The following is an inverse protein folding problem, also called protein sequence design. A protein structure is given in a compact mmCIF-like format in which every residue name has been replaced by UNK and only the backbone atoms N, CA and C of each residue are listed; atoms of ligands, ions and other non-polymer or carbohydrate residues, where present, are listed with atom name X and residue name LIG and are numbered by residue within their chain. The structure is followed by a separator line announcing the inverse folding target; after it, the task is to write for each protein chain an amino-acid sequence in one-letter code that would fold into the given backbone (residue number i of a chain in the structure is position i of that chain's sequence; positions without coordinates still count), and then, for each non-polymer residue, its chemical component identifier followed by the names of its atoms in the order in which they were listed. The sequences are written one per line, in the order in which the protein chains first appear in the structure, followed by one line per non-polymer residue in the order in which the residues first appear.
data_IF_099666499458
#
_entry.id   IF_099666499458
#
_cell.length_a   1.000
_cell.length_b   1.000
_cell.length_c   1.000
_cell.angle_alpha   90.00
_cell.angle_beta   90.00
_cell.angle_gamma   90.00
#
_symmetry.space_group_name_H-M   'P 1'
#
loop_
_entity.id
_entity.type
_entity.pdbx_description
1 polymer ?
#
# COMPACT_ATOMS: atom_id res chain seq x y z
N UNK A 1 9.18 18.61 7.35
CA UNK A 1 8.19 19.77 6.83
C UNK A 1 9.11 20.24 4.51
N UNK A 2 8.17 19.58 3.99
CA UNK A 2 8.71 19.91 2.87
C UNK A 2 8.87 20.68 2.02
N UNK A 3 9.72 21.81 2.12
CA UNK A 3 9.94 22.85 1.41
C UNK A 3 9.70 22.96 0.19
N UNK A 4 8.88 23.61 -0.82
CA UNK A 4 8.44 23.76 -2.20
C UNK A 4 10.05 23.94 -2.54
N UNK A 5 10.51 23.27 -3.73
CA UNK A 5 11.74 23.73 -4.17
C UNK A 5 11.24 24.04 -5.56
N UNK A 6 12.04 24.78 -6.49
CA UNK A 6 12.22 25.76 -7.34
C UNK A 6 12.59 24.75 -8.08
N UNK A 7 11.61 24.68 -9.94
CA UNK A 7 11.77 23.72 -10.38
C UNK A 7 11.95 22.66 -10.79
N UNK A 8 11.40 21.92 -9.25
CA UNK A 8 10.73 20.50 -8.70
C UNK A 8 9.86 20.48 -8.18
N UNK A 9 8.99 21.16 -7.44
CA UNK A 9 7.73 21.13 -7.02
C UNK A 9 6.19 21.20 -7.44
N UNK A 10 5.67 20.33 -7.91
CA UNK A 10 4.63 20.64 -8.53
C UNK A 10 3.41 20.50 -7.25
N UNK A 11 2.57 21.44 -7.65
CA UNK A 11 1.35 21.51 -6.62
C UNK A 11 0.29 21.77 -7.24
N UNK A 12 -1.17 21.16 -6.18
CA UNK A 12 -2.79 21.50 -7.68
C UNK A 12 -3.34 22.45 -7.01
N UNK A 13 -3.83 23.78 -7.65
CA UNK A 13 -4.59 24.71 -7.57
C UNK A 13 -5.93 25.04 -8.22
N UNK A 14 -6.80 24.61 -7.86
CA UNK A 14 -8.32 24.27 -8.85
C UNK A 14 -8.46 23.17 -9.82
N UNK A 15 -7.57 22.10 -9.27
CA UNK A 15 -7.57 20.97 -9.77
C UNK A 15 -6.70 20.83 -11.06
N UNK A 16 -5.94 21.39 -11.26
CA UNK A 16 -4.94 21.46 -12.04
C UNK A 16 -3.67 21.35 -11.24
N UNK A 17 -2.33 21.02 -12.29
CA UNK A 17 -0.87 21.06 -11.46
C UNK A 17 -0.40 22.04 -12.31
N UNK A 18 0.32 22.47 -11.02
CA UNK A 18 1.47 23.57 -11.51
C UNK A 18 2.76 23.16 -10.95
N UNK A 19 3.51 23.73 -11.93
CA UNK A 19 5.13 23.65 -11.04
C UNK A 19 5.77 24.86 -10.62
N UNK A 20 6.41 24.65 -9.64
CA UNK A 20 6.75 26.02 -8.82
C UNK A 20 8.65 26.54 -9.70
N UNK A 21 8.04 27.54 -10.22
CA UNK A 21 9.26 28.15 -10.55
C UNK A 21 10.18 29.39 -10.00
N UNK A 22 9.51 29.82 -9.02
CA UNK A 22 10.32 30.64 -8.38
C UNK A 22 9.45 30.61 -6.86
N UNK A 23 10.02 30.34 -5.71
CA UNK A 23 9.55 31.20 -3.94
C UNK A 23 10.34 32.54 -3.62
N UNK A 24 9.25 33.51 -3.42
CA UNK A 24 9.59 34.74 -3.59
C UNK A 24 9.11 35.19 -1.79
N UNK A 25 10.25 34.53 -1.11
CA UNK A 25 9.83 34.59 0.58
C UNK A 25 9.88 35.83 1.10
N UNK A 26 10.65 36.80 0.62
CA UNK A 26 10.33 38.50 1.02
C UNK A 26 8.92 38.89 0.85
N UNK A 27 8.06 38.80 -0.08
CA UNK A 27 7.26 38.51 -0.95
C UNK A 27 5.72 37.55 -0.67
N UNK A 28 6.24 37.02 0.07
CA UNK A 28 5.53 35.65 -0.01
C UNK A 28 4.42 35.26 -0.83
N UNK A 29 5.22 35.03 -2.07
CA UNK A 29 4.82 35.06 -3.40
C UNK A 29 5.56 33.93 -3.87
N UNK A 30 4.76 32.52 -4.62
CA UNK A 30 5.15 32.03 -5.24
C UNK A 30 5.02 32.04 -7.06
N UNK A 31 5.72 31.77 -7.72
CA UNK A 31 5.75 32.00 -9.04
C UNK A 31 5.72 30.58 -10.12
N UNK A 32 4.37 30.27 -10.73
CA UNK A 32 4.29 29.03 -10.73
C UNK A 32 3.50 28.78 -12.63
N UNK A 33 3.94 27.67 -12.90
CA UNK A 33 3.24 27.58 -14.55
C UNK A 33 2.56 26.56 -14.45
N UNK A 34 1.37 26.30 -15.65
CA UNK A 34 0.81 25.01 -15.50
C UNK A 34 2.11 23.69 -15.99
N UNK A 35 1.78 22.70 -15.01
CA UNK A 35 2.74 21.40 -15.16
C UNK A 35 1.59 20.77 -15.60
N UNK A 36 1.16 20.49 -17.42
CA UNK A 36 0.03 19.46 -17.16
C UNK A 36 0.59 18.03 -18.12
N UNK A 37 2.19 17.69 -17.13
CA UNK A 37 3.21 17.08 -17.55
C UNK A 37 2.98 15.88 -15.98
N UNK A 38 2.74 17.40 -15.27
CA UNK A 38 3.51 17.47 -13.39
C UNK A 38 2.29 16.29 -12.79
N UNK A 39 3.33 15.46 -11.89
CA UNK A 39 2.56 14.66 -11.39
C UNK A 39 2.02 15.63 -10.03
N UNK A 40 0.86 14.86 -9.87
CA UNK A 40 -0.13 15.49 -8.58
C UNK A 40 0.58 15.11 -7.02
N UNK A 41 1.12 16.48 -6.24
CA UNK A 41 1.53 16.03 -5.41
C UNK A 41 1.16 15.30 -4.55
N UNK A 42 1.78 13.90 -3.56
CA UNK A 42 1.29 13.09 -2.75
C UNK A 42 1.63 14.11 -1.27
N UNK A 43 0.54 14.61 -0.94
CA UNK A 43 0.38 15.34 0.71
C UNK A 43 0.36 13.80 1.42
N UNK A 44 1.87 12.63 1.59
CA UNK A 44 1.54 12.23 2.33
C UNK A 44 2.46 12.88 4.57
N UNK A 45 1.86 12.29 4.89
CA UNK A 45 2.28 12.40 6.53
C UNK A 45 3.88 11.97 6.53
N UNK A 46 4.44 11.50 7.64
CA UNK A 46 6.29 10.72 7.33
C UNK A 46 5.86 9.40 7.87
N UNK A 47 4.47 9.17 7.58
CA UNK A 47 3.97 8.01 8.46
C UNK A 47 3.22 7.03 7.41
N UNK A 48 3.12 5.89 7.12
CA UNK A 48 1.95 5.25 5.82
C UNK A 48 0.97 5.22 6.43
N UNK A 49 0.00 5.91 5.78
CA UNK A 49 -1.77 5.88 5.69
C UNK A 49 -2.26 4.42 5.52
N UNK A 50 -1.85 3.46 6.31
CA UNK A 50 -3.01 2.04 6.28
C UNK A 50 -4.37 2.07 6.32
N UNK A 51 -4.69 1.36 5.35
CA UNK A 51 -6.24 1.14 5.63
C UNK A 51 -6.25 -0.38 6.04
N UNK A 52 -7.40 -0.33 7.15
CA UNK A 52 -7.32 -1.99 8.01
C UNK A 52 -7.65 -3.01 6.74
N UNK A 53 -7.47 -3.93 7.22
CA UNK A 53 -8.03 -5.11 6.06
C UNK A 53 -9.07 -5.27 6.12
N UNK A 54 -10.63 -5.08 6.61
CA UNK A 54 -11.96 -4.91 7.09
C UNK A 54 -12.24 -3.83 5.84
N UNK A 55 -11.79 -2.94 6.26
CA UNK A 55 -11.92 -1.85 5.43
C UNK A 55 -11.76 -1.91 3.57
N UNK A 56 -10.44 -2.33 3.36
CA UNK A 56 -10.15 -2.71 2.16
C UNK A 56 -10.66 -3.69 1.14
N UNK A 57 -10.87 -4.80 2.14
CA UNK A 57 -11.61 -6.38 2.15
C UNK A 57 -13.11 -5.02 1.83
N UNK A 58 -13.73 -4.88 2.26
CA UNK A 58 -14.93 -4.32 2.07
C UNK A 58 -14.98 -3.36 0.28
N UNK A 59 -14.02 -2.85 0.49
CA UNK A 59 -14.23 -2.68 -0.89
C UNK A 59 -13.82 -3.05 -1.85
N UNK A 60 -13.02 -4.17 -1.56
CA UNK A 60 -12.80 -5.81 -2.81
C UNK A 60 -14.40 -6.22 -2.69
N UNK A 61 -15.20 -6.01 -1.96
CA UNK A 61 -16.97 -6.52 -1.77
C UNK A 61 -17.66 -6.07 -2.76
N UNK A 62 -17.55 -4.47 -2.71
CA UNK A 62 -18.32 -3.82 -3.47
C UNK A 62 -18.02 -3.75 -5.04
N UNK A 63 -16.88 -3.66 -5.39
CA UNK A 63 -16.17 -4.26 -6.53
C UNK A 63 -16.39 -5.57 -7.08
N UNK A 64 -16.86 -6.19 -6.41
CA UNK A 64 -17.24 -7.98 -7.30
C UNK A 64 -18.50 -8.16 -6.89
N UNK A 65 -19.26 -7.47 -5.99
CA UNK A 65 -20.84 -7.45 -5.79
C UNK A 65 -21.57 -6.49 -7.12
N UNK A 66 -22.86 -6.86 -7.11
CA UNK A 66 -23.36 -6.03 -8.35
C UNK A 66 -24.56 -5.40 -7.21
N UNK A 67 -24.52 -5.20 -5.94
CA UNK A 67 -25.72 -4.37 -5.01
C UNK A 67 -25.15 -3.19 -5.38
N UNK A 68 -26.48 -2.10 -5.39
CA UNK A 68 -27.10 -1.16 -5.42
C UNK A 68 -26.62 -0.18 -4.46
N UNK A 69 -25.78 0.62 -4.28
CA UNK A 69 -25.40 1.48 -3.23
C UNK A 69 -26.59 2.69 -3.32
N UNK A 70 -27.32 3.10 -2.84
CA UNK A 70 -28.72 3.99 -2.51
C UNK A 70 -28.31 5.48 -2.28
N UNK A 71 -26.87 5.71 -1.68
CA UNK A 71 -26.35 6.96 -1.14
C UNK A 71 -24.99 7.22 -2.46
N UNK A 72 -25.54 6.94 -3.28
CA UNK A 72 -24.32 7.12 -4.40
C UNK A 72 -24.99 8.16 -5.21
N UNK A 73 -24.87 9.36 -5.67
CA UNK A 73 -25.13 9.84 -6.59
C UNK A 73 -24.62 9.39 -8.13
N UNK A 74 -25.39 9.64 -9.16
CA UNK A 74 -25.32 9.43 -10.64
C UNK A 74 -23.62 9.40 -10.99
N UNK A 75 -22.91 10.35 -10.96
CA UNK A 75 -21.56 10.33 -11.50
C UNK A 75 -20.68 9.61 -10.61
N UNK A 76 -21.14 9.45 -9.59
CA UNK A 76 -20.32 8.00 -8.23
C UNK A 76 -20.91 6.76 -8.64
N UNK A 77 -22.00 6.70 -8.83
CA UNK A 77 -22.56 5.47 -9.32
C UNK A 77 -21.46 5.08 -10.49
N UNK A 78 -21.79 5.89 -11.56
CA UNK A 78 -20.77 5.55 -13.09
C UNK A 78 -19.46 5.70 -12.52
N UNK A 79 -18.66 6.01 -11.86
CA UNK A 79 -17.09 5.67 -11.40
C UNK A 79 -17.30 3.86 -10.93
N UNK A 80 -17.96 4.11 -10.18
CA UNK A 80 -18.16 2.63 -9.53
C UNK A 80 -18.31 1.54 -10.52
N UNK A 81 -19.44 1.84 -11.50
CA UNK A 81 -19.00 0.69 -12.43
C UNK A 81 -18.22 0.58 -13.66
N UNK A 82 -17.05 1.50 -13.79
CA UNK A 82 -16.22 1.51 -14.32
C UNK A 82 -15.26 0.94 -13.35
N UNK A 83 -14.97 0.98 -12.25
CA UNK A 83 -14.22 0.28 -11.85
C UNK A 83 -14.73 -1.35 -11.05
N UNK A 84 -15.89 -1.38 -11.35
CA UNK A 84 -16.13 -3.22 -11.33
C UNK A 84 -16.01 -3.43 -12.50
N UNK A 85 -16.29 -2.93 -13.81
CA UNK A 85 -15.38 -3.31 -15.20
C UNK A 85 -14.53 -3.71 -15.42
N UNK A 86 -13.25 -2.86 -14.97
CA UNK A 86 -11.82 -3.07 -14.68
C UNK A 86 -11.34 -4.67 -13.84
N UNK A 87 -12.13 -3.98 -12.87
CA UNK A 87 -11.31 -4.76 -11.55
C UNK A 87 -12.15 -6.10 -11.39
N UNK A 88 -13.58 -5.88 -11.21
CA UNK A 88 -14.53 -7.07 -10.73
C UNK A 88 -14.36 -8.74 -11.59
N UNK A 89 -14.08 -8.12 -12.55
CA UNK A 89 -14.00 -10.04 -13.08
C UNK A 89 -12.91 -10.90 -12.22
N UNK A 90 -11.65 -9.98 -12.19
CA UNK A 90 -10.72 -10.43 -12.10
C UNK A 90 -10.54 -10.90 -10.34
N UNK A 91 -11.26 -10.03 -9.24
CA UNK A 91 -11.60 -9.98 -7.97
C UNK A 91 -11.75 -11.37 -7.80
N UNK A 92 -13.05 -11.46 -8.75
CA UNK A 92 -14.00 -12.68 -8.58
C UNK A 92 -13.82 -14.01 -8.85
N UNK A 93 -12.31 -14.00 -9.35
CA UNK A 93 -11.85 -15.64 -9.96
C UNK A 93 -10.81 -16.18 -8.82
N UNK A 94 -9.98 -15.56 -8.38
CA UNK A 94 -8.98 -15.75 -7.73
C UNK A 94 -9.36 -14.94 -5.97
N UNK A 95 -8.59 -15.00 -5.24
CA UNK A 95 -8.05 -14.16 -3.78
C UNK A 95 -7.88 -12.72 -3.63
N UNK A 96 -6.96 -12.69 -4.95
CA UNK A 96 -6.43 -11.84 -5.40
C UNK A 96 -6.30 -11.56 -6.97
N UNK A 97 -6.55 -9.79 -7.57
CA UNK A 97 -6.54 -9.81 -8.97
C UNK A 97 -5.52 -10.28 -9.16
N UNK A 98 -4.70 -10.69 -10.54
CA UNK A 98 -3.52 -10.68 -11.02
C UNK A 98 -3.54 -9.65 -12.97
N UNK A 99 -2.52 -8.91 -12.84
CA UNK A 99 -3.18 -7.91 -13.84
C UNK A 99 -1.02 -7.65 -14.47
N UNK A 100 -0.86 -8.16 -15.50
CA UNK A 100 0.62 -8.32 -16.19
C UNK A 100 1.04 -7.77 -16.92
N UNK A 101 2.13 -6.10 -16.60
CA UNK A 101 1.90 -5.02 -17.61
C UNK A 101 3.27 -4.92 -17.99
N UNK A 102 3.89 -4.14 -18.61
CA UNK A 102 5.09 -3.87 -19.40
C UNK A 102 5.98 -3.45 -18.45
N UNK A 103 5.45 -2.42 -17.45
CA UNK A 103 5.73 -2.25 -16.03
C UNK A 103 6.06 -3.12 -14.88
N UNK A 104 5.72 -4.65 -15.37
CA UNK A 104 5.91 -5.27 -14.28
C UNK A 104 4.65 -6.05 -14.05
N UNK A 105 4.35 -6.75 -12.60
CA UNK A 105 3.65 -7.80 -12.39
C UNK A 105 2.77 -7.19 -11.38
N UNK A 106 1.33 -6.72 -11.63
CA UNK A 106 0.72 -6.16 -10.40
C UNK A 106 -0.25 -7.59 -9.85
N UNK A 107 -0.38 -7.25 -8.28
CA UNK A 107 -1.22 -7.90 -7.77
C UNK A 107 -1.86 -7.25 -7.11
N UNK A 108 -3.75 -7.15 -7.01
CA UNK A 108 -4.45 -6.72 -6.19
C UNK A 108 -5.04 -7.42 -5.34
N UNK A 109 -4.92 -7.50 -3.97
CA UNK A 109 -5.11 -7.65 -2.61
C UNK A 109 -5.93 -7.55 -2.09
N UNK A 110 -6.35 -6.46 -2.00
CA UNK A 110 -7.25 -5.79 -1.19
C UNK A 110 -7.13 -6.00 0.10
N UNK A 111 -5.71 -6.03 1.00
CA UNK A 111 -5.39 -6.78 2.08
C UNK A 111 -5.07 -5.86 2.98
N UNK A 112 -5.41 -4.50 2.85
CA UNK A 112 -4.93 -3.18 3.46
C UNK A 112 -3.54 -2.86 4.00
N UNK A 113 -3.14 -2.25 4.32
CA UNK A 113 -1.56 -1.45 4.21
C UNK A 113 -1.00 -2.60 4.85
N UNK A 114 -0.92 -2.96 6.50
CA UNK A 114 -0.24 -3.82 6.97
C UNK A 114 0.21 -4.80 6.54
N UNK A 115 -0.88 -5.30 5.71
CA UNK A 115 -0.66 -6.60 4.93
C UNK A 115 0.12 -6.57 4.02
N UNK A 116 0.08 -5.79 3.14
CA UNK A 116 0.89 -5.56 1.65
C UNK A 116 1.84 -4.80 2.00
N UNK A 117 2.55 -4.19 3.29
CA UNK A 117 3.85 -4.00 3.50
C UNK A 117 4.25 -5.37 4.29
N UNK A 118 3.55 -6.11 5.22
CA UNK A 118 4.23 -7.57 5.34
C UNK A 118 4.58 -8.32 4.01
N UNK A 119 3.82 -8.54 3.11
CA UNK A 119 4.12 -9.15 1.98
C UNK A 119 5.26 -8.29 0.88
N UNK A 120 5.44 -7.18 1.01
CA UNK A 120 6.62 -6.44 0.36
C UNK A 120 7.89 -6.91 0.85
N UNK A 121 8.11 -7.05 2.64
CA UNK A 121 8.98 -7.20 3.29
C UNK A 121 9.50 -8.94 3.30
N UNK A 122 8.51 -9.97 3.30
CA UNK A 122 8.40 -10.88 3.37
C UNK A 122 9.12 -11.27 1.32
N UNK A 123 8.63 -10.62 1.32
CA UNK A 123 9.28 -10.89 -0.74
C UNK A 123 10.82 -10.47 -0.90
N UNK A 124 11.11 -9.40 -0.02
CA UNK A 124 12.09 -8.76 -0.09
C UNK A 124 13.32 -9.83 0.50
N UNK A 125 12.95 -10.30 1.72
CA UNK A 125 13.50 -11.58 2.85
C UNK A 125 13.74 -12.66 1.81
N UNK A 126 12.87 -13.24 1.04
CA UNK A 126 12.61 -14.27 0.51
C UNK A 126 13.38 -14.65 -0.54
N UNK A 127 13.71 -13.32 -1.34
CA UNK A 127 13.72 -13.40 -2.79
C UNK A 127 14.55 -12.14 -3.34
N UNK A 128 15.00 -11.15 -2.29
CA UNK A 128 15.78 -10.44 -2.52
C UNK A 128 14.82 -9.41 -3.47
N UNK A 129 13.62 -8.91 -3.63
CA UNK A 129 12.63 -8.93 -4.49
C UNK A 129 12.11 -7.43 -4.69
N UNK A 130 12.64 -5.86 -5.14
CA UNK A 130 11.97 -4.67 -4.76
C UNK A 130 10.37 -4.64 -5.04
N UNK A 131 9.92 -4.59 -4.26
CA UNK A 131 7.83 -4.62 -4.15
C UNK A 131 7.60 -3.45 -3.59
N UNK A 132 6.70 -2.88 -4.36
CA UNK A 132 5.74 -1.62 -4.25
C UNK A 132 4.78 -2.10 -3.78
N UNK A 133 4.16 -1.80 -1.87
CA UNK A 133 3.41 -1.75 -1.78
C UNK A 133 2.51 -0.78 -1.46
N UNK A 134 0.86 -0.50 -1.77
CA UNK A 134 -0.42 0.23 -1.37
C UNK A 134 -1.06 -0.45 -0.71
N UNK A 135 -2.20 0.26 -0.25
CA UNK A 135 -3.62 -0.21 0.56
C UNK A 135 -4.29 -1.38 -0.28
N UNK A 136 -4.29 -1.48 -1.70
CA UNK A 136 -5.16 -2.31 -2.28
C UNK A 136 -3.93 -3.36 -3.20
N UNK A 137 -2.56 -3.24 -3.36
CA UNK A 137 -2.02 -3.95 -4.32
C UNK A 137 -0.19 -3.85 -3.93
N UNK A 138 0.15 -5.45 -4.69
CA UNK A 138 1.67 -5.59 -5.03
C UNK A 138 1.63 -4.93 -6.33
N UNK A 139 3.12 -4.45 -6.56
CA UNK A 139 3.49 -4.31 -7.78
C UNK A 139 5.13 -4.74 -7.67
N UNK A 140 5.21 -5.76 -8.76
CA UNK A 140 6.58 -6.30 -8.72
C UNK A 140 7.33 -5.50 -10.25
N UNK A 141 8.38 -4.57 -10.20
CA UNK A 141 8.90 -3.98 -11.19
C UNK A 141 9.65 -5.42 -12.41
N UNK A 142 9.64 -4.81 -13.37
CA UNK A 142 9.54 -5.64 -14.48
C UNK A 142 10.55 -6.45 -14.28
N UNK A 143 12.02 -7.02 -13.26
CA UNK A 143 12.44 -7.79 -13.65
C UNK A 143 12.36 -9.16 -12.92
N UNK A 144 11.51 -9.70 -14.34
CA UNK A 144 11.77 -11.39 -14.91
C UNK A 144 11.11 -11.93 -13.40
N UNK A 145 9.61 -11.70 -12.90
CA UNK A 145 8.88 -12.32 -11.98
C UNK A 145 7.73 -12.53 -12.58
N UNK A 146 7.95 -13.64 -12.71
CA UNK A 146 6.27 -14.70 -13.09
C UNK A 146 5.64 -14.76 -12.28
N UNK A 147 3.91 -14.76 -12.57
CA UNK A 147 3.03 -15.17 -11.73
C UNK A 147 3.30 -16.28 -11.19
N UNK A 148 3.71 -17.26 -11.39
CA UNK A 148 4.37 -18.61 -10.64
C UNK A 148 5.01 -18.27 -9.80
N UNK A 149 5.98 -17.56 -9.79
CA UNK A 149 7.32 -17.10 -9.15
C UNK A 149 6.79 -16.11 -8.04
N UNK A 150 5.63 -15.65 -8.12
CA UNK A 150 4.79 -14.97 -7.00
C UNK A 150 3.91 -15.76 -5.94
N UNK A 151 3.20 -16.84 -6.88
CA UNK A 151 2.52 -17.67 -6.16
C UNK A 151 3.29 -18.50 -5.65
N UNK A 152 4.34 -18.93 -5.64
CA UNK A 152 5.01 -19.68 -5.16
C UNK A 152 5.81 -18.74 -3.78
N UNK A 153 6.05 -18.20 -3.74
CA UNK A 153 6.29 -16.57 -2.66
C UNK A 153 5.38 -16.71 -2.05
N UNK A 154 4.51 -16.27 -2.48
CA UNK A 154 3.35 -16.24 -1.22
C UNK A 154 2.53 -17.62 -0.89
N UNK A 155 2.79 -18.54 -1.30
CA UNK A 155 2.52 -19.81 -0.61
C UNK A 155 3.74 -20.27 0.62
N UNK A 156 5.03 -20.17 0.39
CA UNK A 156 5.98 -19.70 1.43
C UNK A 156 5.82 -18.52 2.48
N UNK A 157 5.55 -17.46 2.06
CA UNK A 157 4.88 -16.17 3.05
C UNK A 157 4.04 -16.36 3.42
N UNK A 158 2.73 -17.63 3.44
CA UNK A 158 1.65 -17.98 3.92
C UNK A 158 1.69 -18.74 5.19
N UNK A 159 3.27 -19.31 5.42
CA UNK A 159 3.26 -20.51 6.33
C UNK A 159 4.01 -19.61 7.55
N UNK A 160 3.23 -19.76 8.63
CA UNK A 160 3.87 -19.32 10.05
C UNK A 160 5.27 -19.28 10.42
N UNK A 161 5.78 -20.69 10.21
CA UNK A 161 7.22 -21.53 10.68
C UNK A 161 8.36 -19.92 9.34
N UNK A 162 8.07 -19.44 8.83
CA UNK A 162 8.43 -18.73 8.03
C UNK A 162 8.83 -17.40 8.84
N UNK A 163 7.96 -16.87 9.19
CA UNK A 163 7.95 -15.49 10.26
C UNK A 163 8.73 -15.57 11.53
N UNK A 164 8.78 -17.11 12.29
CA UNK A 164 9.05 -17.54 13.40
C UNK A 164 10.51 -18.07 13.34
N UNK A 165 11.41 -17.86 12.04
CA UNK A 165 12.74 -18.01 11.84
C UNK A 165 13.53 -16.97 12.55
N UNK A 166 14.51 -17.21 13.64
CA UNK A 166 15.13 -16.37 13.79
C UNK A 166 15.59 -15.24 12.66
N UNK A 167 16.48 -15.94 11.89
CA UNK A 167 17.04 -15.27 10.65
C UNK A 167 16.30 -13.92 10.32
N UNK A 168 14.81 -14.96 9.60
CA UNK A 168 13.76 -13.76 8.88
C UNK A 168 13.65 -12.50 10.06
N UNK A 169 13.02 -12.72 11.73
CA UNK A 169 13.13 -11.64 12.36
C UNK A 169 14.01 -10.46 12.13
N UNK A 170 15.30 -11.11 12.54
CA UNK A 170 16.63 -9.99 12.70
C UNK A 170 16.51 -9.55 11.15
N UNK A 171 16.54 -9.70 9.89
CA UNK A 171 16.21 -9.19 8.41
C UNK A 171 15.39 -8.48 8.78
N UNK A 172 14.00 -8.44 8.97
CA UNK A 172 13.14 -8.06 9.18
C UNK A 172 13.25 -6.73 10.22
N UNK A 173 14.00 -6.95 10.82
CA UNK A 173 14.09 -5.77 11.98
C UNK A 173 15.30 -4.65 11.25
N UNK A 174 16.25 -5.31 10.04
CA UNK A 174 16.76 -4.55 9.35
C UNK A 174 16.20 -3.49 8.52
N UNK A 175 15.29 -4.44 7.71
CA UNK A 175 14.95 -3.34 6.06
C UNK A 175 13.91 -2.32 6.78
N UNK A 176 12.96 -3.08 7.73
CA UNK A 176 11.83 -2.12 8.26
C UNK A 176 12.77 -0.53 8.51
N UNK A 177 12.04 0.60 7.66
CA UNK A 177 12.57 2.00 7.72
C UNK A 177 12.22 2.06 9.51
N UNK A 178 12.93 3.21 9.55
CA UNK A 178 12.95 3.87 11.29
C UNK A 178 11.96 4.86 11.48
N UNK A 179 10.76 4.67 10.97
CA UNK A 179 9.85 5.57 11.59
C UNK A 179 9.64 6.82 12.42
N UNK A 180 9.39 7.82 12.70
CA UNK A 180 9.34 8.25 14.24
C UNK A 180 7.65 8.19 14.33
N UNK A 181 7.38 7.20 14.87
CA UNK A 181 5.98 6.78 15.42
C UNK A 181 5.76 7.59 16.70
N UNK A 182 6.39 8.05 17.64
CA UNK A 182 6.11 8.46 18.77
C UNK A 182 7.25 9.50 19.09
N UNK A 183 6.76 10.58 19.59
CA UNK A 183 7.89 11.53 20.10
C UNK A 183 9.03 10.81 21.77
N UNK A 184 8.40 9.78 21.94
CA UNK A 184 9.15 9.61 22.63
C UNK A 184 9.92 8.10 22.80
N UNK A 185 10.04 7.57 21.39
CA UNK A 185 10.22 6.57 20.97
C UNK A 185 12.39 7.00 20.91
N UNK A 186 12.96 8.25 20.62
CA UNK A 186 13.86 8.34 20.75
C UNK A 186 14.56 8.24 22.29
N UNK A 187 13.72 8.24 23.18
CA UNK A 187 14.11 7.94 24.85
C UNK A 187 14.46 6.16 24.87
N UNK A 188 13.16 5.23 23.87
CA UNK A 188 13.43 4.14 24.06
C UNK A 188 14.78 3.42 23.62
N UNK A 189 15.31 2.03 24.39
CA UNK A 189 16.56 1.61 23.62
C UNK A 189 15.95 0.91 22.55
N UNK A 190 16.84 0.82 21.50
CA UNK A 190 16.67 0.35 20.18
C UNK A 190 16.02 -0.85 19.71
N UNK A 191 15.82 -1.90 20.32
CA UNK A 191 14.82 -3.06 20.84
C UNK A 191 13.52 -2.63 21.06
N UNK A 192 13.25 -1.86 21.65
CA UNK A 192 11.74 -1.48 21.71
C UNK A 192 11.38 -0.72 21.04
N UNK A 193 11.69 0.42 20.02
CA UNK A 193 12.21 1.40 19.12
C UNK A 193 11.44 0.30 18.06
N UNK A 194 12.39 -0.65 17.50
CA UNK A 194 12.34 -1.84 16.41
C UNK A 194 11.00 -2.47 16.49
N UNK A 195 10.59 -2.82 17.90
CA UNK A 195 9.44 -3.93 18.54
C UNK A 195 7.85 -2.70 17.86
N UNK A 196 7.72 -1.76 18.47
CA UNK A 196 7.05 -0.76 17.96
C UNK A 196 6.57 -0.37 16.51
N UNK A 197 7.52 -0.59 15.93
CA UNK A 197 7.57 0.24 14.51
C UNK A 197 7.29 -1.11 13.98
N UNK A 198 7.69 -2.49 14.11
CA UNK A 198 7.18 -3.72 13.24
C UNK A 198 5.30 -3.95 13.53
N UNK A 199 5.17 -3.47 14.82
CA UNK A 199 3.80 -3.61 15.19
C UNK A 199 3.08 -2.86 14.82
N UNK A 200 3.52 -1.73 14.33
CA UNK A 200 2.88 -0.60 13.57
C UNK A 200 2.75 -1.09 11.73
N UNK A 201 3.41 -1.67 11.23
CA UNK A 201 4.11 -1.87 10.03
C UNK A 201 3.88 -2.63 9.36
N UNK A 202 4.12 -3.89 10.22
CA UNK A 202 3.62 -5.47 9.91
C UNK A 202 2.87 -5.97 10.63
N UNK A 203 1.93 -7.05 9.84
CA UNK A 203 0.65 -7.70 10.07
C UNK A 203 1.02 -9.14 9.99
N UNK A 204 1.85 -10.32 10.66
CA UNK A 204 2.19 -11.33 10.25
C UNK A 204 0.69 -11.80 10.50
N UNK A 205 -0.10 -12.00 11.44
CA UNK A 205 -0.68 -12.62 11.51
C UNK A 205 -2.20 -12.51 10.94
N UNK A 206 -2.28 -11.57 10.67
CA UNK A 206 -3.26 -10.94 9.17
C UNK A 206 -2.99 -11.53 8.00
N UNK A 207 -1.69 -11.89 7.45
CA UNK A 207 -0.93 -12.18 6.26
C UNK A 207 -0.91 -13.63 6.40
N UNK A 208 -0.93 -14.37 7.06
CA UNK A 208 -0.64 -16.14 7.66
C UNK A 208 -2.39 -16.37 7.57
N UNK A 209 -2.91 -15.70 7.86
CA UNK A 209 -4.51 -15.78 7.86
C UNK A 209 -5.59 -15.47 6.22
N UNK A 210 -4.81 -14.24 5.53
CA UNK A 210 -5.45 -13.74 4.43
C UNK A 210 -5.09 -15.23 3.42
N UNK A 211 -3.59 -15.17 3.89
CA UNK A 211 -3.20 -16.11 2.34
C UNK A 211 -3.67 -17.61 2.82
N UNK A 212 -3.93 -18.48 4.32
CA UNK A 212 -4.66 -19.13 4.36
C UNK A 212 -5.85 -19.60 4.06
N UNK A 213 -6.71 -18.41 4.68
CA UNK A 213 -8.24 -18.41 4.25
C UNK A 213 -8.80 -17.05 4.04
N UNK A 214 -8.82 -16.56 3.11
CA UNK A 214 -8.87 -15.69 1.96
C UNK A 214 -10.35 -14.56 2.44
N UNK A 215 -11.65 -15.29 2.91
CA UNK A 215 -12.71 -14.96 2.80
C UNK A 215 -13.56 -15.12 4.11
N UNK A 216 -12.86 -15.14 4.96
CA UNK A 216 -13.24 -14.88 6.72
C UNK A 216 -12.54 -13.63 6.77
N UNK A 217 -13.66 -12.43 7.20
CA UNK A 217 -13.52 -11.26 7.94
C UNK A 217 -12.63 -11.84 9.10
N UNK A 218 -11.77 -10.87 9.74
CA UNK A 218 -11.59 -10.68 10.80
C UNK A 218 -12.48 -10.70 12.02
N UNK A 219 -12.40 -12.16 12.76
CA UNK A 219 -12.83 -11.66 13.96
C UNK A 219 -14.01 -11.20 14.80
N UNK A 220 -15.67 -11.57 14.46
CA UNK A 220 -16.38 -11.14 15.46
C UNK A 220 -16.05 -11.45 16.75
N UNK A 221 -15.10 -11.97 17.62
CA UNK A 221 -14.53 -12.01 19.06
C UNK A 221 -13.48 -11.18 19.20
N UNK A 222 -14.79 -9.39 19.39
CA UNK A 222 -14.50 -8.83 20.61
C UNK A 222 -15.63 -7.57 21.38
N UNK A 223 -16.51 -7.71 21.90
CA UNK A 223 -17.25 -7.22 22.72
C UNK A 223 -18.91 -6.81 21.76
#
# INVERSE_FOLDING_TARGET
MDKLVEGVSCFLLGGRAWIVEQVRHSERTVVASPAPAGRKPSWGGFVPQFLSFEVCRKMGEILTTNIPLPYLDELSRHSLEELRADLGRMLRSSIYGHEQSADGELLWTFAGGAINQTLKYGFQILRGWSVVADNFRLRFPSDCVTHAQVAEGLAELGRRSFWEDENTQERLLEIVPEYRLSKFQPALPRKWSLEMIRDYLVDIEGTVRYLGNPRSPAGSDRL
#
